data_IF_842210074278
#
_entry.id   IF_842210074278
#
_cell.length_a   1.000
_cell.length_b   1.000
_cell.length_c   1.000
_cell.angle_alpha   90.00
_cell.angle_beta   90.00
_cell.angle_gamma   90.00
#
_symmetry.space_group_name_H-M   'P 1'
#
loop_
_entity.id
_entity.type
_entity.pdbx_description
1 polymer ?
#
# COMPACT_ATOMS: atom_id res chain seq x y z
N UNK A 1 29.01 -36.71 4.04
CA UNK A 1 27.24 -37.07 3.50
C UNK A 1 26.51 -36.16 4.65
N UNK A 2 26.86 -35.63 5.66
CA UNK A 2 25.88 -34.23 6.47
C UNK A 2 26.34 -33.22 5.91
N UNK A 3 27.58 -32.54 5.94
CA UNK A 3 27.42 -31.23 5.01
C UNK A 3 26.90 -31.21 4.19
N UNK A 4 26.40 -32.40 2.96
CA UNK A 4 25.67 -32.29 1.94
C UNK A 4 24.26 -32.08 1.75
N UNK A 5 23.55 -33.19 3.20
CA UNK A 5 22.68 -32.57 3.54
C UNK A 5 21.77 -30.97 3.97
N UNK A 6 22.67 -31.14 4.95
CA UNK A 6 22.96 -29.42 5.82
C UNK A 6 22.73 -28.33 4.32
N UNK A 7 23.55 -28.21 3.45
CA UNK A 7 23.37 -27.20 2.43
C UNK A 7 22.43 -27.74 1.82
N UNK A 8 21.99 -28.56 1.52
CA UNK A 8 20.56 -28.53 0.88
C UNK A 8 19.80 -28.41 1.73
N UNK A 9 19.76 -28.47 3.22
CA UNK A 9 18.51 -27.88 3.51
C UNK A 9 18.47 -26.47 4.03
N UNK A 10 19.43 -26.11 3.68
CA UNK A 10 19.49 -24.34 3.85
C UNK A 10 19.34 -23.73 2.48
N UNK A 11 19.58 -24.37 1.41
CA UNK A 11 18.85 -24.14 -0.07
C UNK A 11 17.18 -24.49 0.19
N UNK A 12 16.67 -25.36 0.20
CA UNK A 12 15.33 -25.58 0.60
C UNK A 12 14.85 -24.32 1.59
N UNK A 13 15.45 -23.46 2.90
CA UNK A 13 15.00 -22.98 3.67
C UNK A 13 15.01 -21.53 2.77
N UNK A 14 16.11 -21.36 2.57
CA UNK A 14 16.11 -20.05 1.57
C UNK A 14 14.85 -20.13 0.12
N UNK A 15 14.90 -21.37 -0.76
CA UNK A 15 13.62 -21.05 -1.10
C UNK A 15 12.08 -20.69 -0.82
N UNK A 16 11.85 -21.61 0.32
CA UNK A 16 10.57 -21.35 1.01
C UNK A 16 10.61 -19.58 1.90
N UNK A 17 11.83 -19.08 2.21
CA UNK A 17 11.73 -17.89 2.14
C UNK A 17 11.49 -17.01 1.03
N UNK A 18 12.06 -17.21 -0.24
CA UNK A 18 11.35 -16.46 -1.19
C UNK A 18 10.24 -16.79 -1.79
N UNK A 19 9.67 -17.57 -1.45
CA UNK A 19 8.18 -18.43 -1.88
C UNK A 19 7.12 -17.26 -1.04
N UNK A 20 7.62 -17.48 0.49
CA UNK A 20 6.64 -16.48 1.51
C UNK A 20 6.82 -15.19 1.21
N UNK A 21 7.98 -14.94 0.84
CA UNK A 21 8.53 -13.01 0.63
C UNK A 21 7.29 -13.08 -0.42
N UNK A 22 7.38 -13.54 -1.30
CA UNK A 22 6.43 -13.03 -2.75
C UNK A 22 5.07 -13.17 -2.77
N UNK A 23 4.71 -14.27 -1.57
CA UNK A 23 3.40 -14.51 -1.20
C UNK A 23 2.35 -13.33 -0.10
N UNK A 24 3.47 -12.84 0.46
CA UNK A 24 2.76 -12.36 1.18
C UNK A 24 3.30 -10.41 0.60
N UNK A 25 4.03 -10.53 -0.76
CA UNK A 25 4.45 -9.18 -1.16
C UNK A 25 2.83 -7.96 -0.59
N UNK A 26 2.12 -8.73 -1.34
CA UNK A 26 0.86 -7.78 -1.28
C UNK A 26 0.32 -6.77 0.23
N UNK A 27 0.57 -7.67 0.90
CA UNK A 27 0.29 -6.75 2.50
C UNK A 27 0.94 -5.57 2.80
N UNK A 28 1.75 -5.56 2.17
CA UNK A 28 2.54 -3.76 2.19
C UNK A 28 2.20 -3.30 1.29
N UNK A 29 1.56 -3.60 0.11
CA UNK A 29 1.03 -2.95 -0.84
C UNK A 29 -0.20 -2.09 -0.15
N UNK A 30 -1.37 -3.33 0.10
CA UNK A 30 -2.21 -3.09 0.97
C UNK A 30 -2.29 -1.85 2.71
N UNK A 31 -0.93 -2.34 3.38
CA UNK A 31 -0.53 -1.42 4.19
C UNK A 31 -0.81 0.01 3.60
N UNK A 32 -0.22 0.11 2.86
CA UNK A 32 0.31 1.80 2.14
C UNK A 32 -1.00 2.24 1.44
N UNK A 33 -1.87 1.21 1.02
CA UNK A 33 -3.20 1.89 0.55
C UNK A 33 -4.27 1.96 1.84
N UNK A 34 -4.37 1.07 2.68
CA UNK A 34 -4.89 1.61 4.28
C UNK A 34 -4.44 2.69 4.87
N UNK A 35 -3.39 3.10 5.30
CA UNK A 35 -2.60 4.38 5.71
C UNK A 35 -2.84 5.78 5.02
N UNK A 36 -2.99 5.39 3.26
CA UNK A 36 -3.53 6.65 2.11
C UNK A 36 -4.86 6.94 2.65
N UNK A 37 -5.84 5.75 2.41
CA UNK A 37 -7.21 5.84 2.88
C UNK A 37 -7.26 6.66 4.15
N UNK A 38 -6.72 6.55 4.67
CA UNK A 38 -6.73 6.71 6.70
C UNK A 38 -6.80 8.16 6.60
N UNK A 39 -5.90 8.54 5.72
CA UNK A 39 -5.14 9.74 5.90
C UNK A 39 -4.25 10.05 6.94
N UNK A 40 -3.45 9.05 7.14
CA UNK A 40 -2.32 8.78 8.57
C UNK A 40 -1.17 10.02 7.80
N UNK A 41 -0.25 10.04 6.17
CA UNK A 41 0.19 10.99 6.07
C UNK A 41 0.08 12.44 6.16
N UNK A 42 -1.34 12.63 6.29
CA UNK A 42 -2.23 14.34 6.15
C UNK A 42 -2.14 14.90 7.81
N UNK A 43 -2.77 13.25 8.23
CA UNK A 43 -2.60 13.99 10.32
C UNK A 43 -1.39 14.53 10.54
N UNK A 44 -0.16 13.79 10.59
CA UNK A 44 1.22 13.65 10.59
C UNK A 44 1.83 15.16 10.45
N UNK A 45 1.26 15.25 8.64
CA UNK A 45 1.68 16.61 8.35
C UNK A 45 1.55 17.56 8.99
N UNK A 46 0.18 17.86 9.59
CA UNK A 46 -0.69 18.86 9.73
C UNK A 46 -0.47 18.54 11.54
N UNK A 47 0.14 17.91 12.04
CA UNK A 47 0.71 17.66 13.73
C UNK A 47 2.46 18.24 13.45
N UNK A 48 3.17 18.53 12.56
CA UNK A 48 4.08 19.43 12.71
C UNK A 48 5.16 18.99 12.92
N UNK A 49 4.94 17.86 13.66
CA UNK A 49 6.04 16.97 14.31
C UNK A 49 5.72 15.38 14.71
N UNK A 50 6.87 14.97 14.84
CA UNK A 50 6.64 13.16 15.47
C UNK A 50 4.92 13.09 16.05
N UNK A 51 4.33 12.35 15.88
CA UNK A 51 3.19 11.92 16.98
C UNK A 51 3.29 10.69 17.51
N UNK A 52 2.49 10.47 18.66
CA UNK A 52 2.44 9.40 19.68
C UNK A 52 1.68 8.51 18.50
N UNK A 53 1.66 6.82 18.99
CA UNK A 53 1.13 6.10 18.43
C UNK A 53 -0.71 6.77 19.03
N UNK A 54 -0.73 7.07 20.08
CA UNK A 54 -1.94 7.68 21.23
C UNK A 54 -2.68 9.01 20.04
N UNK A 55 -1.71 9.80 19.98
CA UNK A 55 -1.92 10.99 19.41
C UNK A 55 -2.35 10.90 17.88
N UNK A 56 -1.87 9.50 17.11
CA UNK A 56 -2.47 9.41 16.01
C UNK A 56 -3.53 8.75 15.84
N UNK A 57 -4.14 7.41 16.76
CA UNK A 57 -5.49 7.41 16.79
C UNK A 57 -6.62 8.32 16.99
N UNK A 58 -5.87 8.91 17.91
CA UNK A 58 -7.11 10.57 18.29
C UNK A 58 -7.65 11.03 17.44
N UNK A 59 -6.19 11.57 17.00
CA UNK A 59 -6.34 12.81 15.31
C UNK A 59 -7.09 11.78 14.44
N UNK A 60 -7.16 10.72 14.05
CA UNK A 60 -7.75 9.84 13.05
C UNK A 60 -9.43 9.71 13.19
N UNK A 61 -10.04 10.62 12.44
CA UNK A 61 -11.65 10.44 12.79
C UNK A 61 -12.37 9.49 12.33
N UNK A 62 -12.14 8.65 11.34
CA UNK A 62 -12.78 7.64 10.83
C UNK A 62 -11.95 6.51 11.66
N UNK A 63 -11.37 6.16 12.60
CA UNK A 63 -10.38 5.25 13.24
C UNK A 63 -11.29 4.95 14.57
N UNK A 64 -11.87 3.51 14.96
CA UNK A 64 -12.50 3.34 16.44
C UNK A 64 -11.40 3.05 16.78
N UNK A 65 -11.10 3.93 18.05
CA UNK A 65 -10.38 3.79 19.30
C UNK A 65 -9.90 2.23 19.95
N UNK A 66 -10.79 1.93 19.74
CA UNK A 66 -10.30 0.33 19.90
C UNK A 66 -9.08 -0.91 19.13
N UNK A 67 -8.91 -0.17 18.11
CA UNK A 67 -8.29 -0.38 16.89
C UNK A 67 -6.78 -0.21 17.21
N UNK A 68 -6.45 0.74 17.78
CA UNK A 68 -5.19 1.31 18.31
C UNK A 68 -4.16 0.05 17.90
N UNK A 69 -4.72 -1.18 18.78
CA UNK A 69 -3.27 -2.17 17.94
C UNK A 69 -3.15 -2.78 16.92
N UNK A 70 -4.36 -2.42 16.06
CA UNK A 70 -4.22 -2.55 14.77
C UNK A 70 -3.39 -1.56 14.05
N UNK A 71 -3.98 -0.56 14.58
CA UNK A 71 -2.89 0.53 13.65
C UNK A 71 -2.03 1.01 14.01
N UNK A 72 -1.04 0.29 15.48
CA UNK A 72 0.20 -0.32 16.21
C UNK A 72 0.56 -0.97 14.88
N UNK A 73 -0.07 -2.17 14.39
CA UNK A 73 0.77 -3.18 13.58
C UNK A 73 1.30 -2.78 12.54
N UNK A 74 -0.60 -1.69 11.87
CA UNK A 74 -0.37 -1.35 10.34
C UNK A 74 1.36 -0.08 10.05
N UNK A 75 1.25 0.61 11.33
CA UNK A 75 2.40 1.34 11.31
C UNK A 75 3.66 0.88 11.44
N UNK A 76 3.79 -0.31 12.01
CA UNK A 76 5.09 -1.11 11.75
C UNK A 76 5.56 -1.89 10.85
N UNK A 77 4.67 -1.41 9.77
CA UNK A 77 4.70 -2.42 8.49
C UNK A 77 5.55 -1.24 7.61
N UNK A 78 4.82 0.08 7.91
CA UNK A 78 5.04 1.08 7.34
C UNK A 78 6.62 1.87 7.34
N UNK A 79 6.50 1.94 9.14
CA UNK A 79 7.94 2.21 9.38
C UNK A 79 8.90 1.29 8.59
N UNK A 80 8.97 -0.21 8.80
CA UNK A 80 9.87 -1.21 8.30
C UNK A 80 9.85 -0.89 6.89
N UNK A 81 8.75 -0.57 5.96
CA UNK A 81 8.52 -0.24 4.57
C UNK A 81 9.45 0.64 4.43
N UNK A 82 9.82 1.76 5.32
CA UNK A 82 10.92 2.93 4.94
C UNK A 82 9.98 3.82 4.36
N UNK A 83 8.47 3.86 4.99
CA UNK A 83 7.33 5.20 4.70
C UNK A 83 6.99 5.81 6.03
N UNK A 84 7.66 5.24 7.36
CA UNK A 84 7.51 6.09 8.34
C UNK A 84 9.15 5.93 9.32
N UNK A 85 9.57 6.50 10.01
CA UNK A 85 10.37 6.43 11.11
C UNK A 85 9.83 6.71 12.36
N UNK A 86 10.88 6.05 13.35
CA UNK A 86 10.18 5.96 14.94
C UNK A 86 10.94 7.19 15.19
N UNK A 87 11.01 8.48 16.13
CA UNK A 87 11.73 8.88 16.98
C UNK A 87 11.66 9.24 18.33
N UNK A 88 12.56 9.12 18.74
CA UNK A 88 12.54 9.65 20.41
C UNK A 88 12.23 11.17 21.04
N UNK A 89 11.10 11.06 21.59
CA UNK A 89 10.39 12.37 22.23
C UNK A 89 11.28 12.87 23.08
N UNK A 90 11.79 14.23 23.12
CA UNK A 90 12.69 14.79 23.57
C UNK A 90 12.69 14.67 25.54
N UNK A 91 11.49 14.59 26.01
CA UNK A 91 10.70 14.57 27.81
C UNK A 91 10.21 13.28 28.00
N UNK A 92 10.14 12.24 27.00
CA UNK A 92 9.32 11.00 27.29
C UNK A 92 10.12 9.64 26.92
N UNK A 93 10.35 8.63 27.12
CA UNK A 93 10.80 6.79 26.75
C UNK A 93 9.81 6.64 25.86
N UNK A 94 9.22 7.47 25.09
CA UNK A 94 8.36 7.72 23.74
C UNK A 94 8.34 7.77 22.56
N UNK A 95 8.25 7.15 21.42
CA UNK A 95 8.87 7.09 19.98
C UNK A 95 7.31 7.56 19.64
N UNK A 96 7.97 8.17 18.61
CA UNK A 96 6.57 9.37 17.69
C UNK A 96 7.34 9.14 16.15
N UNK A 97 6.16 8.65 15.41
CA UNK A 97 5.78 8.47 14.07
C UNK A 97 6.33 9.85 13.31
N UNK A 98 7.33 9.79 12.47
CA UNK A 98 7.54 10.93 11.80
C UNK A 98 7.79 10.40 10.32
N UNK A 99 7.07 11.58 8.80
CA UNK A 99 6.83 11.45 7.86
C UNK A 99 8.49 11.15 7.47
N UNK A 100 8.77 10.19 6.46
CA UNK A 100 10.29 10.00 5.37
C UNK A 100 9.50 11.22 4.35
N UNK A 101 10.52 11.46 3.37
CA UNK A 101 10.34 11.69 2.16
C UNK A 101 9.75 10.36 0.96
N UNK A 102 8.96 9.72 1.19
CA UNK A 102 8.35 8.81 0.78
C UNK A 102 6.79 8.86 1.04
N UNK A 103 6.83 9.38 2.22
CA UNK A 103 5.29 9.35 2.88
C UNK A 103 5.01 10.79 2.39
N UNK A 104 5.61 11.96 2.92
CA UNK A 104 5.50 13.21 2.37
C UNK A 104 4.61 13.15 1.37
N UNK A 105 5.05 12.51 0.06
CA UNK A 105 4.64 12.25 -1.16
C UNK A 105 3.47 11.83 -1.04
N UNK A 106 2.49 11.61 0.08
CA UNK A 106 1.45 10.76 0.27
C UNK A 106 0.52 11.90 0.72
N UNK A 107 1.11 12.98 1.15
CA UNK A 107 0.27 14.12 1.62
C UNK A 107 -0.85 14.87 0.52
N UNK A 108 -1.84 15.00 0.81
CA UNK A 108 -3.00 15.52 0.01
C UNK A 108 -2.45 16.98 -0.91
N UNK A 109 -1.92 17.87 0.11
CA UNK A 109 -1.89 18.99 -0.28
C UNK A 109 -0.63 19.47 -1.22
N UNK A 110 0.28 17.97 -0.87
CA UNK A 110 1.67 18.22 -2.07
C UNK A 110 1.36 18.37 -3.55
N UNK A 111 1.77 19.47 -4.30
CA UNK A 111 1.85 19.50 -5.35
C UNK A 111 1.90 17.98 -6.29
N UNK A 112 2.90 17.46 -6.03
CA UNK A 112 3.65 16.37 -6.50
C UNK A 112 2.67 14.66 -5.68
N UNK A 113 1.64 15.23 -5.03
CA UNK A 113 1.34 13.73 -4.45
C UNK A 113 0.99 12.79 -5.13
N UNK A 114 1.70 11.91 -4.68
CA UNK A 114 1.37 9.94 -5.01
C UNK A 114 0.22 9.68 -4.98
N UNK A 115 -0.53 10.02 -4.11
CA UNK A 115 -1.86 9.69 -3.21
C UNK A 115 -2.97 9.12 -4.38
N UNK A 116 -3.03 10.13 -5.83
CA UNK A 116 -3.73 9.46 -6.59
C UNK A 116 -3.58 7.92 -7.57
N UNK A 117 -1.97 8.21 -7.17
CA UNK A 117 -1.28 6.44 -7.90
C UNK A 117 -1.34 5.42 -6.68
N UNK A 118 -1.61 5.73 -5.33
CA UNK A 118 -1.66 4.25 -5.05
C UNK A 118 -3.32 4.22 -4.68
N UNK A 119 -4.01 4.85 -4.88
CA UNK A 119 -5.47 5.02 -4.32
C UNK A 119 -6.16 4.14 -5.77
N UNK A 120 -5.50 4.62 -6.95
CA UNK A 120 -6.12 4.17 -8.45
C UNK A 120 -5.30 2.67 -8.44
N UNK A 121 -4.02 2.68 -8.14
CA UNK A 121 -3.72 0.94 -9.20
C UNK A 121 -3.97 0.36 -8.01
N UNK A 122 -4.05 0.61 -6.38
CA UNK A 122 -4.53 -0.25 -6.14
C UNK A 122 -6.10 -0.36 -5.68
N UNK A 123 -6.89 0.17 -6.32
CA UNK A 123 -8.06 -0.22 -6.20
C UNK A 123 -8.52 -1.29 -7.08
N UNK A 124 -9.75 -2.06 -6.67
CA UNK A 124 -10.46 -3.66 -6.98
C UNK A 124 -10.42 -3.50 -8.42
N UNK A 125 -10.56 -2.44 -9.02
CA UNK A 125 -11.04 -2.03 -9.75
C UNK A 125 -9.55 -2.59 -10.99
N UNK A 126 -8.54 -1.68 -10.69
CA UNK A 126 -7.62 -2.83 -11.04
C UNK A 126 -6.72 -3.85 -10.67
N UNK A 127 -6.99 -4.58 -9.63
CA UNK A 127 -6.47 -4.93 -9.13
C UNK A 127 -7.02 -7.00 -9.26
N UNK A 128 -8.41 -6.99 -9.67
CA UNK A 128 -9.31 -7.97 -9.57
C UNK A 128 -8.86 -8.89 -10.62
N UNK A 129 -8.30 -8.39 -11.76
CA UNK A 129 -7.67 -9.42 -12.80
C UNK A 129 -6.80 -10.01 -12.29
N UNK A 130 -5.56 -9.69 -11.87
CA UNK A 130 -4.56 -10.14 -11.06
C UNK A 130 -4.88 -12.08 -10.85
N UNK A 131 -6.17 -12.10 -10.55
CA UNK A 131 -7.12 -12.97 -10.07
C UNK A 131 -7.35 -14.14 -10.84
N UNK A 132 -7.18 -13.81 -12.49
CA UNK A 132 -7.91 -14.40 -13.25
C UNK A 132 -7.12 -14.44 -14.52
N UNK A 133 -6.14 -14.33 -14.62
CA UNK A 133 -5.15 -14.23 -15.45
C UNK A 133 -4.81 -15.79 -15.98
N UNK A 134 -4.90 -16.93 -14.77
CA UNK A 134 -4.45 -18.16 -15.21
C UNK A 134 -5.67 -18.48 -15.98
N UNK A 135 -7.01 -18.27 -15.59
CA UNK A 135 -7.94 -17.86 -16.77
C UNK A 135 -8.11 -17.31 -18.25
N UNK A 136 -7.65 -16.44 -17.77
CA UNK A 136 -7.45 -15.53 -19.19
C UNK A 136 -6.21 -16.52 -20.35
N UNK A 137 -5.37 -17.04 -19.92
CA UNK A 137 -4.41 -17.86 -20.64
C UNK A 137 -4.79 -19.09 -21.13
N UNK A 138 -6.15 -19.68 -20.54
CA UNK A 138 -6.74 -20.82 -20.79
C UNK A 138 -7.91 -20.29 -22.54
N UNK A 139 -8.53 -18.93 -21.96
CA UNK A 139 -9.18 -18.75 -23.02
C UNK A 139 -9.16 -17.78 -24.54
N UNK A 140 -9.68 -18.23 -25.35
CA UNK A 140 -9.39 -17.75 -26.53
C UNK A 140 -10.36 -16.17 -27.02
N UNK A 141 -11.19 -16.15 -26.36
CA UNK A 141 -12.71 -15.07 -26.39
C UNK A 141 -12.02 -13.72 -25.95
N UNK A 142 -11.32 -13.76 -24.62
CA UNK A 142 -10.97 -12.17 -24.08
C UNK A 142 -9.90 -11.30 -24.77
N UNK A 143 -10.18 -10.51 -25.31
CA UNK A 143 -8.69 -9.39 -25.41
C UNK A 143 -7.33 -9.27 -24.22
N UNK A 144 -7.90 -9.34 -23.01
CA UNK A 144 -7.63 -8.64 -21.79
C UNK A 144 -8.00 -9.63 -20.39
N UNK A 145 -7.07 -9.94 -19.73
CA UNK A 145 -7.25 -10.33 -18.11
C UNK A 145 -8.57 -9.67 -17.31
N UNK A 146 -8.57 -8.54 -17.95
CA UNK A 146 -9.52 -7.72 -17.27
C UNK A 146 -11.09 -8.44 -17.80
N UNK A 147 -10.63 -7.84 -19.12
CA UNK A 147 -12.18 -8.62 -19.91
C UNK A 147 -12.90 -10.25 -19.38
N UNK A 148 -11.58 -10.88 -18.82
CA UNK A 148 -12.31 -12.53 -18.52
C UNK A 148 -12.16 -12.31 -16.86
N UNK A 149 -12.20 -11.17 -16.52
CA UNK A 149 -12.67 -10.98 -14.71
C UNK A 149 -14.04 -10.43 -14.79
N UNK A 150 -13.95 -9.57 -15.02
CA UNK A 150 -14.77 -8.22 -15.10
C UNK A 150 -16.51 -8.30 -16.33
N UNK A 151 -16.35 -9.13 -17.27
CA UNK A 151 -17.08 -9.11 -18.76
C UNK A 151 -17.48 -8.23 -18.96
N UNK A 152 -17.00 -7.15 -18.49
CA UNK A 152 -16.79 -5.97 -19.28
C UNK A 152 -15.26 -5.21 -19.65
N UNK A 153 -15.22 -4.33 -20.69
CA UNK A 153 -13.84 -3.90 -20.59
C UNK A 153 -13.84 -2.47 -19.68
N UNK A 154 -12.22 -2.61 -19.99
CA UNK A 154 -11.72 -1.98 -18.94
C UNK A 154 -11.94 -0.06 -18.96
N UNK A 155 -12.31 0.09 -20.04
CA UNK A 155 -12.73 1.83 -20.80
C UNK A 155 -14.65 1.73 -20.35
N UNK A 156 -14.86 0.99 -20.49
CA UNK A 156 -16.48 1.33 -20.17
C UNK A 156 -16.49 0.93 -18.74
N UNK A 157 -15.96 0.12 -18.10
CA UNK A 157 -15.91 0.51 -16.22
C UNK A 157 -15.34 1.88 -16.07
N UNK A 158 -14.57 2.21 -16.83
CA UNK A 158 -13.77 4.01 -16.43
C UNK A 158 -14.74 5.04 -16.86
N UNK A 159 -15.73 4.79 -18.00
CA UNK A 159 -16.67 5.41 -18.18
C UNK A 159 -18.03 5.42 -17.33
N UNK A 160 -18.08 4.36 -17.01
CA UNK A 160 -19.38 4.45 -15.50
C UNK A 160 -19.01 4.19 -14.25
N UNK A 161 -17.22 5.18 -14.03
CA UNK A 161 -17.01 5.59 -12.60
C UNK A 161 -16.25 6.48 -12.95
N UNK A 162 -17.08 7.46 -12.53
CA UNK A 162 -16.39 9.17 -12.44
C UNK A 162 -15.30 9.32 -11.61
N UNK A 163 -15.57 8.65 -10.05
CA UNK A 163 -14.82 8.56 -8.87
C UNK A 163 -13.20 8.26 -9.51
N UNK A 164 -13.33 6.87 -10.22
CA UNK A 164 -11.87 6.14 -10.47
C UNK A 164 -11.53 6.90 -11.80
N UNK A 165 -12.35 7.54 -12.23
CA UNK A 165 -11.70 8.74 -13.65
C UNK A 165 -11.07 9.39 -13.22
N UNK A 166 -11.80 10.06 -12.41
CA UNK A 166 -10.96 11.27 -11.53
C UNK A 166 -9.65 11.06 -11.11
N UNK A 167 -9.21 9.76 -10.46
CA UNK A 167 -8.00 9.37 -9.78
C UNK A 167 -7.26 9.22 -11.24
N UNK A 168 -7.84 8.36 -12.25
CA UNK A 168 -7.11 7.99 -13.38
C UNK A 168 -5.96 9.29 -14.06
N UNK A 169 -6.92 10.22 -13.83
CA UNK A 169 -6.59 11.84 -14.97
C UNK A 169 -5.73 12.46 -14.16
N UNK A 170 -5.65 12.23 -12.53
CA UNK A 170 -4.61 12.77 -11.80
C UNK A 170 -3.19 11.63 -11.53
N UNK A 171 -3.32 10.48 -12.01
CA UNK A 171 -2.24 9.48 -12.39
C UNK A 171 -1.53 10.16 -13.45
N UNK A 172 -1.69 10.42 -14.35
CA UNK A 172 -1.31 10.74 -15.46
C UNK A 172 -0.51 12.28 -15.68
N UNK A 173 -1.11 13.08 -14.86
CA UNK A 173 -0.08 14.11 -14.46
C UNK A 173 1.09 14.22 -13.37
N UNK A 174 0.96 12.89 -12.73
CA UNK A 174 1.89 12.50 -11.97
C UNK A 174 3.29 11.50 -12.82
N UNK A 175 2.93 11.14 -13.83
CA UNK A 175 3.24 9.98 -14.43
C UNK A 175 4.54 10.53 -15.64
N UNK A 176 3.88 11.45 -16.33
CA UNK A 176 4.11 12.38 -17.69
C UNK A 176 4.28 13.89 -17.26
N UNK A 177 5.70 14.09 -16.09
CA UNK A 177 6.13 15.12 -16.00
C UNK A 177 7.44 15.32 -16.78
N UNK A 178 7.36 14.78 -17.85
CA UNK A 178 8.26 14.97 -18.74
C UNK A 178 8.31 15.04 -20.45
#
# INVERSE_FOLDING_TARGET
>A
MECVNEERSSELLEAQAHIWNHVFKYINSMSLKCATELGIPDVIHKHGGSMTLLELVDALPSVDKSKADCVYRLMRILVHSGFFVLEKLNSSNEEGYSLTPASCLLVGDHPWSMKPLVLSQLDPILTDHWQHCSLWFQTTEDRTAYDTANRMSFWKKKENNPRFSRWLIKVWKVILPW
#
